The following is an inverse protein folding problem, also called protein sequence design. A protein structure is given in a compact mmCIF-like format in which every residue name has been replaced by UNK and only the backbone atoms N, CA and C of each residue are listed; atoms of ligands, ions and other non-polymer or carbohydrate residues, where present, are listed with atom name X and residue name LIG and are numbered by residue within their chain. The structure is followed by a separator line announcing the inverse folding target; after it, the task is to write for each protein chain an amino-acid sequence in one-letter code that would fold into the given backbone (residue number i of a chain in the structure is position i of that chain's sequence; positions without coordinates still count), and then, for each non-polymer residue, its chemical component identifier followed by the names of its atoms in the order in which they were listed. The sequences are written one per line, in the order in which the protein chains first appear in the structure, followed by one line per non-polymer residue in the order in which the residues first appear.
data_IF_658079485546
#
_entry.id   IF_658079485546
#
_cell.length_a   1.000
_cell.length_b   1.000
_cell.length_c   1.000
_cell.angle_alpha   90.00
_cell.angle_beta   90.00
_cell.angle_gamma   90.00
#
_symmetry.space_group_name_H-M   'P 1'
#
loop_
_entity.id
_entity.type
_entity.pdbx_description
1 polymer ?
#
# COMPACT_ATOMS: atom_id res chain seq x y z
N UNK A 1 -15.89 4.53 -47.62
CA UNK A 1 -14.53 3.66 -47.05
C UNK A 1 -13.85 4.73 -46.83
N UNK A 2 -13.22 4.87 -45.59
CA UNK A 2 -12.49 6.21 -44.72
C UNK A 2 -12.39 7.71 -45.42
N UNK A 3 -12.49 8.38 -44.63
CA UNK A 3 -11.99 8.76 -43.51
C UNK A 3 -10.97 9.84 -43.55
N UNK A 4 -10.47 11.16 -42.93
CA UNK A 4 -9.68 11.97 -43.94
C UNK A 4 -7.90 11.84 -43.42
N UNK A 5 -7.54 13.22 -43.60
CA UNK A 5 -6.49 13.99 -42.39
C UNK A 5 -6.28 15.46 -43.43
N UNK A 6 -6.45 16.25 -42.32
CA UNK A 6 -6.35 18.20 -42.57
C UNK A 6 -4.89 17.91 -41.27
N UNK A 7 -3.91 18.47 -42.01
CA UNK A 7 -2.54 19.19 -41.12
C UNK A 7 -2.77 20.55 -41.51
N UNK A 8 -2.21 21.44 -41.02
CA UNK A 8 -1.70 22.48 -40.45
C UNK A 8 -2.66 23.77 -39.90
N UNK A 9 -1.63 23.87 -38.38
CA UNK A 9 -0.72 24.82 -38.29
C UNK A 9 0.44 24.51 -37.58
N UNK A 10 1.40 24.62 -37.46
CA UNK A 10 2.73 24.94 -36.42
C UNK A 10 2.95 26.21 -35.92
N UNK A 11 3.67 26.22 -35.13
CA UNK A 11 5.00 27.33 -34.64
C UNK A 11 5.34 26.91 -33.47
N UNK A 12 6.98 26.78 -33.98
CA UNK A 12 8.03 26.78 -33.31
C UNK A 12 8.78 27.78 -32.54
N UNK A 13 8.92 27.35 -30.76
CA UNK A 13 10.25 28.00 -30.48
C UNK A 13 10.49 27.50 -28.69
N UNK A 14 11.36 27.11 -28.53
CA UNK A 14 13.07 26.90 -29.01
C UNK A 14 13.77 27.18 -27.72
N UNK A 15 14.51 25.29 -27.27
CA UNK A 15 15.81 25.36 -26.56
C UNK A 15 16.22 25.91 -25.13
N UNK A 16 16.25 24.38 -24.26
CA UNK A 16 17.47 24.28 -24.07
C UNK A 16 17.14 23.01 -22.76
N UNK A 17 17.23 22.07 -22.42
CA UNK A 17 19.12 21.47 -21.93
C UNK A 17 19.03 21.41 -20.64
N UNK A 18 18.97 20.43 -20.29
CA UNK A 18 18.95 20.34 -18.87
C UNK A 18 18.58 18.91 -18.58
N UNK A 19 19.44 18.15 -17.86
CA UNK A 19 19.48 16.75 -17.16
C UNK A 19 19.03 16.79 -16.18
N UNK A 20 17.40 16.27 -15.85
CA UNK A 20 17.33 16.28 -14.14
C UNK A 20 16.06 14.99 -13.67
N UNK A 21 16.57 14.30 -13.92
CA UNK A 21 15.86 13.11 -13.01
C UNK A 21 14.59 13.91 -11.59
N UNK A 22 13.75 14.64 -12.35
CA UNK A 22 12.66 14.58 -11.60
C UNK A 22 11.54 13.75 -11.35
N UNK A 23 12.36 12.91 -10.18
CA UNK A 23 11.05 12.45 -9.24
C UNK A 23 10.32 13.61 -8.73
N UNK A 24 9.17 13.38 -9.62
CA UNK A 24 8.37 14.73 -8.78
C UNK A 24 7.64 13.56 -8.19
N UNK A 25 7.76 13.37 -6.72
CA UNK A 25 6.62 12.33 -5.91
C UNK A 25 5.20 14.05 -5.95
N UNK A 26 4.71 14.43 -6.91
CA UNK A 26 3.43 14.58 -6.14
C UNK A 26 2.92 14.01 -5.49
N UNK A 27 3.07 14.12 -4.30
CA UNK A 27 2.09 13.60 -2.94
C UNK A 27 1.18 14.36 -3.16
N UNK A 28 0.11 13.90 -4.18
CA UNK A 28 -0.73 13.77 -4.10
C UNK A 28 -1.85 13.42 -2.97
N UNK A 29 -1.91 14.59 -1.83
CA UNK A 29 -3.08 14.51 -1.19
C UNK A 29 -4.55 14.10 -0.22
N UNK A 30 -4.23 13.05 -0.94
CA UNK A 30 -4.93 11.82 -0.12
C UNK A 30 -4.34 10.03 -0.49
N UNK A 31 -3.68 10.03 0.25
CA UNK A 31 -2.50 8.65 0.31
C UNK A 31 -3.39 7.74 1.23
N UNK A 32 -4.01 6.65 0.36
CA UNK A 32 -4.66 5.36 1.08
C UNK A 32 -3.60 4.55 2.27
N UNK A 33 -3.82 4.96 3.36
CA UNK A 33 -3.07 3.52 4.14
C UNK A 33 -3.82 2.87 4.97
N UNK A 34 -2.81 1.78 5.24
CA UNK A 34 -3.39 0.72 6.46
C UNK A 34 -2.02 0.28 7.45
N UNK A 35 -1.90 0.08 8.66
CA UNK A 35 -1.71 -0.46 9.66
C UNK A 35 -2.05 -1.94 10.15
N UNK A 36 -1.30 -2.64 10.90
CA UNK A 36 -1.32 -3.38 10.70
C UNK A 36 -0.26 -4.12 12.14
N UNK A 37 -1.07 -3.85 13.53
CA UNK A 37 0.06 -4.38 14.45
C UNK A 37 0.09 -6.08 14.33
N UNK A 38 1.16 -6.86 14.29
CA UNK A 38 1.62 -7.51 14.30
C UNK A 38 1.52 -8.86 15.30
N UNK A 39 0.21 -9.66 15.30
CA UNK A 39 -0.27 -10.38 16.19
C UNK A 39 0.79 -11.86 15.77
N UNK A 40 0.42 -13.06 16.74
CA UNK A 40 1.16 -14.64 16.18
C UNK A 40 0.19 -15.03 15.21
N UNK A 41 -0.99 -14.49 14.58
CA UNK A 41 -0.98 -15.51 13.50
C UNK A 41 -0.45 -14.59 11.90
N UNK A 42 0.44 -13.16 12.21
CA UNK A 42 1.20 -13.01 11.15
C UNK A 42 2.53 -13.55 11.03
N UNK A 43 2.85 -13.37 12.06
CA UNK A 43 4.10 -14.00 12.05
C UNK A 43 4.43 -15.15 12.66
N UNK A 44 3.75 -16.09 12.97
CA UNK A 44 3.73 -17.69 12.93
C UNK A 44 2.77 -18.57 12.17
N UNK A 45 2.72 -19.73 11.83
CA UNK A 45 1.72 -20.52 11.26
C UNK A 45 0.25 -20.03 11.53
N UNK A 46 -0.83 -20.22 10.89
CA UNK A 46 -0.53 -19.54 9.38
C UNK A 46 -0.73 -18.16 9.05
N UNK A 47 0.59 -18.36 8.93
CA UNK A 47 1.14 -16.79 8.21
C UNK A 47 0.37 -15.86 7.21
N UNK A 48 -1.03 -15.63 7.71
CA UNK A 48 -1.43 -14.86 6.93
C UNK A 48 -1.96 -13.05 6.83
N UNK A 49 -1.51 -12.38 6.42
CA UNK A 49 -1.75 -10.87 6.13
C UNK A 49 -3.08 -10.60 5.74
N UNK A 50 -4.20 -10.32 6.58
CA UNK A 50 -5.70 -9.86 5.83
C UNK A 50 -5.62 -8.42 6.27
N UNK A 51 -5.65 -6.96 5.13
CA UNK A 51 -5.74 -6.15 4.95
C UNK A 51 -7.14 -5.66 5.89
N UNK A 52 -7.22 -4.76 6.70
CA UNK A 52 -8.15 -4.33 7.76
C UNK A 52 -9.40 -3.77 7.01
N UNK A 53 -10.90 -4.32 7.24
CA UNK A 53 -11.97 -4.30 6.21
C UNK A 53 -11.83 -2.25 5.67
N UNK A 54 -11.84 -1.34 6.69
CA UNK A 54 -11.17 -0.24 5.34
C UNK A 54 -11.29 -0.18 4.46
N UNK A 55 -9.61 -0.65 4.19
CA UNK A 55 -9.17 -0.40 2.92
C UNK A 55 -9.54 -1.50 2.20
N UNK A 56 -10.06 -2.38 2.63
CA UNK A 56 -10.59 -3.53 0.81
C UNK A 56 -11.36 -2.42 -0.03
N UNK A 57 -12.09 -1.46 -0.13
CA UNK A 57 -12.76 -0.88 -1.25
C UNK A 57 -11.79 -0.14 -1.99
N UNK A 58 -10.88 0.19 -1.51
CA UNK A 58 -9.77 0.74 -1.83
C UNK A 58 -8.69 -0.16 -2.88
N UNK A 59 -8.46 -1.47 -2.62
CA UNK A 59 -7.98 -2.38 -3.00
C UNK A 59 -8.46 -2.93 -4.03
N UNK A 60 -7.81 -3.96 -4.76
CA UNK A 60 -8.29 -4.49 -5.78
C UNK A 60 -9.06 -5.94 -5.70
N UNK A 61 -10.05 -6.03 -6.40
CA UNK A 61 -11.10 -6.95 -6.18
C UNK A 61 -10.94 -8.08 -6.95
N UNK A 62 -9.83 -8.15 -7.65
CA UNK A 62 -9.13 -9.31 -7.95
C UNK A 62 -7.93 -9.99 -8.02
N UNK A 63 -7.19 -11.07 -8.35
CA UNK A 63 -6.35 -11.55 -8.26
C UNK A 63 -5.16 -10.71 -8.73
N UNK A 64 -4.30 -10.24 -8.36
CA UNK A 64 -2.77 -9.25 -8.75
C UNK A 64 -2.09 -9.14 -7.87
N UNK A 65 -0.86 -9.15 -8.86
CA UNK A 65 0.46 -8.95 -8.28
C UNK A 65 0.71 -7.75 -7.50
N UNK A 66 1.46 -7.95 -6.32
CA UNK A 66 1.76 -7.23 -5.22
C UNK A 66 3.25 -6.72 -5.03
N UNK A 67 3.32 -5.84 -4.60
CA UNK A 67 5.01 -5.15 -4.68
C UNK A 67 4.73 -4.16 -3.46
N UNK A 68 5.35 -4.95 -2.53
CA UNK A 68 5.78 -4.25 -1.28
C UNK A 68 7.14 -3.73 -0.98
N UNK A 69 7.17 -2.58 -0.85
CA UNK A 69 8.76 -1.91 -0.76
C UNK A 69 8.98 -1.00 0.76
N UNK A 70 9.99 -1.38 1.14
CA UNK A 70 10.75 -1.00 2.20
C UNK A 70 12.67 0.06 2.21
N UNK A 71 12.14 0.94 2.11
CA UNK A 71 13.42 1.98 1.39
C UNK A 71 13.99 1.49 0.12
N UNK A 72 15.06 0.61 0.02
CA UNK A 72 15.75 0.53 -1.05
C UNK A 72 15.23 -1.87 -1.71
N UNK A 73 14.56 -2.23 -0.62
CA UNK A 73 14.25 -3.42 -0.65
C UNK A 73 12.55 -3.36 -0.89
N UNK A 74 12.77 -4.41 -2.23
CA UNK A 74 10.99 -4.72 -2.17
C UNK A 74 10.88 -6.47 -2.52
N UNK A 75 9.79 -6.59 -2.17
CA UNK A 75 9.01 -8.07 -1.94
C UNK A 75 8.01 -8.14 -3.21
N UNK A 76 7.85 -8.88 -3.98
CA UNK A 76 6.82 -9.44 -4.90
C UNK A 76 6.29 -10.57 -4.33
N UNK A 77 4.84 -10.20 -4.54
CA UNK A 77 3.79 -11.54 -3.63
C UNK A 77 2.42 -11.37 -5.17
N UNK A 78 1.58 -12.30 -4.47
CA UNK A 78 0.69 -12.26 -4.59
C UNK A 78 -0.46 -11.44 -3.78
N UNK A 79 -1.71 -10.34 -3.81
CA UNK A 79 -2.87 -10.16 -3.53
C UNK A 79 -3.89 -10.59 -3.95
N UNK A 80 -4.56 -11.44 -3.24
CA UNK A 80 -5.68 -12.17 -3.35
C UNK A 80 -7.01 -11.79 -3.14
N UNK A 81 -7.36 -10.49 -4.25
CA UNK A 81 -8.88 -9.77 -4.14
C UNK A 81 -10.07 -10.65 -4.39
N UNK A 82 -10.16 -11.73 -4.62
CA UNK A 82 -10.97 -12.12 -5.66
C UNK A 82 -11.79 -13.18 -5.00
N UNK A 83 -11.17 -13.47 -3.33
CA UNK A 83 -12.18 -14.06 -2.25
C UNK A 83 -12.51 -13.50 -1.23
N UNK A 84 -13.60 -14.04 -0.55
CA UNK A 84 -14.47 -13.65 0.59
C UNK A 84 -13.75 -13.02 1.43
N UNK A 85 -12.23 -13.36 1.86
CA UNK A 85 -11.63 -12.71 2.53
C UNK A 85 -10.21 -12.53 2.11
N UNK A 86 -9.95 -11.01 1.75
CA UNK A 86 -8.80 -10.87 0.35
C UNK A 86 -7.60 -11.02 1.82
N UNK A 87 -6.63 -11.37 1.29
CA UNK A 87 -5.29 -11.31 1.71
C UNK A 87 -4.35 -11.42 0.79
N UNK A 88 -2.51 -10.90 1.82
CA UNK A 88 -1.67 -11.21 0.69
C UNK A 88 -1.24 -12.93 0.59
N UNK A 89 -0.62 -13.07 -0.56
CA UNK A 89 -0.36 -14.85 -0.59
C UNK A 89 0.56 -15.20 0.84
N UNK A 90 0.18 -16.30 1.48
CA UNK A 90 0.89 -16.50 2.77
C UNK A 90 2.40 -16.87 1.98
N UNK A 91 2.84 -17.28 1.28
CA UNK A 91 4.40 -17.44 0.60
C UNK A 91 5.34 -16.22 0.75
N UNK A 92 4.46 -15.52 0.15
CA UNK A 92 5.10 -13.99 -0.17
C UNK A 92 5.66 -13.41 1.36
N UNK A 93 4.21 -13.17 2.14
CA UNK A 93 4.00 -12.75 3.46
C UNK A 93 5.17 -13.37 4.21
N UNK A 94 5.13 -14.74 4.16
CA UNK A 94 6.18 -15.05 5.24
C UNK A 94 7.92 -14.79 4.67
N UNK A 95 7.52 -14.52 3.47
CA UNK A 95 9.15 -14.48 2.73
C UNK A 95 9.52 -12.86 3.55
N UNK A 96 8.56 -11.72 3.28
CA UNK A 96 8.84 -10.85 4.06
C UNK A 96 9.23 -10.88 5.37
N UNK A 97 8.06 -11.07 6.19
CA UNK A 97 8.59 -11.54 7.52
C UNK A 97 9.58 -11.95 7.95
N UNK A 98 10.47 -13.14 7.30
CA UNK A 98 11.74 -13.72 7.30
C UNK A 98 12.84 -12.50 6.84
N UNK A 99 12.64 -12.07 6.19
CA UNK A 99 13.72 -11.14 5.33
C UNK A 99 13.97 -9.71 6.21
N UNK A 100 12.95 -9.73 7.08
CA UNK A 100 12.74 -7.80 7.64
C UNK A 100 12.80 -8.59 9.57
N UNK A 101 12.92 -9.79 9.35
CA UNK A 101 12.85 -10.63 10.61
C UNK A 101 11.64 -9.90 11.93
N UNK A 102 10.52 -10.15 11.16
CA UNK A 102 9.28 -9.63 11.60
C UNK A 102 8.54 -10.48 13.47
N UNK A 103 8.77 -9.57 13.84
CA UNK A 103 7.98 -10.09 15.52
C UNK A 103 6.62 -9.68 15.78
N UNK A 104 6.00 -10.69 16.79
CA UNK A 104 5.02 -10.15 17.68
C UNK A 104 5.09 -9.27 18.21
N UNK A 105 4.01 -8.02 17.95
CA UNK A 105 3.84 -6.69 18.84
C UNK A 105 4.93 -5.09 17.51
N UNK A 106 5.33 -6.32 16.54
CA UNK A 106 5.93 -5.13 15.64
C UNK A 106 4.80 -4.59 14.98
N UNK A 107 4.42 -3.38 14.05
CA UNK A 107 3.55 -2.42 13.57
C UNK A 107 4.13 -2.26 11.81
N UNK A 108 2.89 -2.89 10.58
CA UNK A 108 2.90 -2.17 9.41
C UNK A 108 2.39 -1.28 9.15
N UNK A 109 2.76 -0.25 9.04
CA UNK A 109 1.99 0.48 8.31
C UNK A 109 2.17 0.67 6.40
N UNK A 110 1.03 -0.07 5.55
CA UNK A 110 1.35 0.44 4.34
C UNK A 110 0.67 1.22 3.67
N UNK A 111 1.10 2.16 2.44
CA UNK A 111 0.77 2.93 2.38
C UNK A 111 0.14 2.79 0.65
N UNK A 112 -0.76 3.01 0.26
CA UNK A 112 -1.09 2.56 -1.24
C UNK A 112 -0.23 3.43 -2.46
N UNK A 113 0.60 3.09 -3.05
CA UNK A 113 0.99 3.75 -3.83
C UNK A 113 0.46 3.83 -5.70
N UNK A 114 -0.13 2.75 -5.89
CA UNK A 114 -0.79 2.04 -7.19
C UNK A 114 -1.44 0.94 -6.92
N UNK A 115 -2.95 1.06 -7.08
CA UNK A 115 -4.47 -0.01 -6.76
C UNK A 115 -5.06 -0.20 -8.28
N UNK A 116 -4.57 -1.30 -8.69
CA UNK A 116 -5.27 -1.24 -10.41
C UNK A 116 -5.63 -2.77 -10.08
N UNK A 117 -6.26 -3.38 -11.12
CA UNK A 117 -6.64 -4.42 -11.29
C UNK A 117 -5.29 -5.66 -12.32
N UNK A 118 -4.20 -4.72 -12.96
CA UNK A 118 -2.98 -5.17 -13.05
C UNK A 118 -2.20 -5.49 -12.03
N UNK A 119 -1.91 -4.50 -11.36
CA UNK A 119 -0.74 -4.70 -9.96
C UNK A 119 -1.13 -3.55 -8.79
N UNK A 120 -1.18 -4.19 -7.88
CA UNK A 120 -0.63 -3.23 -6.09
C UNK A 120 0.59 -3.15 -5.72
N UNK A 121 0.53 -1.67 -5.74
CA UNK A 121 2.05 -1.25 -5.13
C UNK A 121 2.08 -0.47 -3.16
N UNK A 122 2.80 -1.20 -2.82
CA UNK A 122 2.54 -0.46 -1.14
C UNK A 122 3.91 -0.39 -0.71
N UNK A 123 4.21 0.81 0.05
CA UNK A 123 5.26 1.46 0.35
C UNK A 123 5.03 1.19 2.03
N UNK A 124 5.88 0.44 2.65
CA UNK A 124 5.73 -0.11 3.97
C UNK A 124 6.57 0.75 4.54
N UNK A 125 6.13 0.94 5.83
CA UNK A 125 7.28 1.73 7.44
C UNK A 125 6.73 0.76 8.39
N UNK A 126 8.10 -0.37 8.80
CA UNK A 126 8.38 -0.93 10.05
C UNK A 126 8.31 -0.55 11.17
N UNK A 127 7.65 -0.48 12.01
CA UNK A 127 7.78 -0.06 13.57
C UNK A 127 8.20 -1.18 14.40
N UNK A 128 9.09 -0.92 15.20
CA UNK A 128 9.51 -1.82 16.28
C UNK A 128 8.79 -2.08 17.30
N UNK A 129 8.63 -3.12 17.82
CA UNK A 129 7.88 -3.43 19.17
C UNK A 129 7.11 -2.02 19.95
N UNK A 130 5.95 -2.02 19.32
CA UNK A 130 4.79 -0.96 19.42
C UNK A 130 4.55 -0.80 21.26
N UNK A 131 5.11 -2.15 21.67
CA UNK A 131 4.64 -2.26 23.80
C UNK A 131 5.98 -0.54 23.94
N UNK A 132 6.67 -0.70 23.28
CA UNK A 132 7.03 0.65 24.10
C UNK A 132 6.93 1.87 23.81
N UNK A 133 5.90 2.12 22.95
CA UNK A 133 4.95 3.44 22.20
C UNK A 133 4.27 4.43 23.31
N UNK A 134 4.80 5.24 23.27
CA UNK A 134 3.62 6.29 24.66
C UNK A 134 2.12 6.05 23.85
N UNK A 135 0.99 5.56 24.95
CA UNK A 135 0.24 5.28 24.48
C UNK A 135 -0.62 6.59 23.49
N UNK A 136 -0.34 7.35 23.50
CA UNK A 136 -0.20 8.72 22.28
C UNK A 136 0.34 8.55 20.99
N UNK A 137 1.34 7.65 20.64
CA UNK A 137 1.58 7.13 19.49
C UNK A 137 0.84 5.76 18.84
N UNK A 138 0.73 5.26 20.10
CA UNK A 138 -0.39 3.81 19.61
C UNK A 138 -1.76 3.98 19.05
N UNK A 139 -2.22 5.68 19.57
CA UNK A 139 -3.41 5.56 19.39
C UNK A 139 -3.91 6.56 17.76
N UNK A 140 -2.45 6.94 17.15
CA UNK A 140 -2.25 7.69 16.30
C UNK A 140 -2.21 6.67 15.34
N UNK A 141 -1.45 5.51 15.44
CA UNK A 141 -1.18 4.23 14.38
C UNK A 141 -3.06 3.36 14.41
N UNK A 142 -3.45 3.23 15.06
CA UNK A 142 -4.55 2.42 15.35
C UNK A 142 -6.40 3.25 15.35
N UNK A 143 -5.90 4.34 15.28
CA UNK A 143 -7.20 5.36 15.21
C UNK A 143 -7.09 5.80 13.64
N UNK A 144 -5.64 5.98 13.01
CA UNK A 144 -6.49 6.38 11.24
C UNK A 144 -6.27 5.17 10.54
N UNK A 145 -6.58 4.43 10.79
CA UNK A 145 -7.58 3.21 10.27
C UNK A 145 -8.72 2.75 10.95
N UNK A 146 -9.12 3.50 11.86
CA UNK A 146 -11.05 3.53 12.01
C UNK A 146 -11.64 4.43 12.02
N UNK A 147 -12.60 4.74 11.02
CA UNK A 147 -13.52 5.81 10.76
C UNK A 147 -14.12 5.89 12.14
N UNK A 148 -14.46 6.56 11.98
CA UNK A 148 -15.45 7.10 13.73
C UNK A 148 -16.52 6.49 13.93
N UNK A 149 -16.53 5.58 14.56
CA UNK A 149 -18.05 5.44 15.20
C UNK A 149 -18.24 6.23 15.67
N UNK A 150 -19.25 6.92 15.58
CA UNK A 150 -19.85 7.71 16.29
C UNK A 150 -21.42 7.56 15.67
N UNK A 151 -22.17 6.57 15.48
CA UNK A 151 -23.79 7.13 15.13
C UNK A 151 -24.07 8.11 17.00
N UNK A 152 -24.19 9.30 16.30
CA UNK A 152 -25.15 9.98 16.93
C UNK A 152 -26.55 9.62 16.32
N UNK A 153 -27.29 8.88 16.85
CA UNK A 153 -28.75 8.69 17.14
C UNK A 153 -29.22 9.79 17.83
N UNK A 154 -30.26 10.88 16.99
CA UNK A 154 -31.03 11.70 17.71
C UNK A 154 -32.33 11.62 16.65
#
# INVERSE_FOLDING_TARGET
MSAPSKEVCGMNEGKRGGDGVGVGCSLSGNKDFFDVILSKTHVTSPRHLRPPSHILPKLPDVKVPLVVRHGDKQWQMMYIGDEKRPRLESGGWRRFVNDNDLKEGDACVFEVMESSTQILRLDVVIIRNTMYLPPALLSKIQSQGKTPETAIEL
#
